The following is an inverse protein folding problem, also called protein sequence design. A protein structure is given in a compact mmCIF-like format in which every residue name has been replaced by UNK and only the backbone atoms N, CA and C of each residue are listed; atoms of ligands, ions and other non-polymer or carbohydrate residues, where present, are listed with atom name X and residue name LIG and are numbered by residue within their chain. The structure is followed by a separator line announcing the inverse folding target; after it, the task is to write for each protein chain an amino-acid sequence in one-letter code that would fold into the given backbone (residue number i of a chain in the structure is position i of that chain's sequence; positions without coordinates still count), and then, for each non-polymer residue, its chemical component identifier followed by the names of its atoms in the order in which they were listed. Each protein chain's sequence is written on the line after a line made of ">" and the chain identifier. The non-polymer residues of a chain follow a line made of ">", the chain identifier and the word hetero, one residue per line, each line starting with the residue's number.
data_IF_715873785916
#
_entry.id   IF_715873785916
#
_cell.length_a   1.000
_cell.length_b   1.000
_cell.length_c   1.000
_cell.angle_alpha   90.00
_cell.angle_beta   90.00
_cell.angle_gamma   90.00
#
_symmetry.space_group_name_H-M   'P 1'
#
loop_
_entity.id
_entity.type
_entity.pdbx_description
1 polymer ?
#
# COMPACT_ATOMS: atom_id res chain seq x y z
N UNK A 1 -4.66 -10.39 -7.88
CA UNK A 1 -3.54 -10.46 -8.14
C UNK A 1 -2.66 -9.58 -7.59
N UNK A 2 -2.94 -8.27 -7.25
CA UNK A 2 -1.80 -7.17 -7.18
C UNK A 2 -1.01 -7.48 -5.87
N UNK A 3 -2.10 -7.63 -4.49
CA UNK A 3 -1.64 -8.04 -3.41
C UNK A 3 -0.70 -8.97 -3.39
N UNK A 4 -0.94 -10.32 -3.97
CA UNK A 4 0.07 -11.59 -4.24
C UNK A 4 1.42 -11.14 -5.02
N UNK A 5 1.35 -10.24 -6.37
CA UNK A 5 2.68 -9.45 -6.82
C UNK A 5 3.18 -8.94 -5.90
N UNK A 6 2.68 -8.08 -5.02
CA UNK A 6 3.18 -7.31 -4.26
C UNK A 6 4.34 -8.01 -2.93
N UNK A 7 3.38 -8.95 -2.78
CA UNK A 7 4.28 -9.68 -1.62
C UNK A 7 5.34 -11.29 -2.26
N UNK A 8 5.16 -11.01 -3.60
CA UNK A 8 6.38 -11.60 -4.24
C UNK A 8 7.67 -10.95 -4.69
N UNK A 9 6.52 -9.58 -5.13
CA UNK A 9 8.04 -8.76 -5.22
C UNK A 9 8.78 -8.10 -4.52
N UNK A 10 8.13 -7.76 -2.96
CA UNK A 10 8.80 -7.50 -2.22
C UNK A 10 9.88 -8.72 -1.38
N UNK A 11 9.50 -9.56 -1.77
CA UNK A 11 10.16 -10.80 -1.23
C UNK A 11 11.56 -11.00 -1.70
N UNK A 12 11.41 -11.17 -3.50
CA UNK A 12 12.36 -10.45 -4.26
C UNK A 12 13.45 -9.45 -4.54
N UNK A 13 12.79 -8.72 -3.92
CA UNK A 13 13.62 -7.07 -3.19
C UNK A 13 13.98 -7.15 -1.82
N UNK A 14 13.90 -8.04 -1.34
CA UNK A 14 14.39 -8.20 0.21
C UNK A 14 15.22 -9.07 0.13
N UNK A 15 15.16 -10.41 -0.82
CA UNK A 15 16.16 -11.32 -0.81
C UNK A 15 17.62 -10.64 -1.57
N UNK A 16 17.85 -9.83 -2.30
CA UNK A 16 18.19 -8.99 -3.46
C UNK A 16 18.68 -8.12 -2.39
N UNK A 17 18.24 -6.93 -0.85
CA UNK A 17 18.86 -6.46 -0.42
C UNK A 17 20.06 -6.91 0.75
N UNK A 18 19.33 -8.02 1.11
CA UNK A 18 19.97 -8.88 2.29
C UNK A 18 21.30 -9.35 1.30
N UNK A 19 21.44 -9.83 0.10
CA UNK A 19 22.29 -10.58 -0.65
C UNK A 19 23.18 -9.27 -0.69
N UNK A 20 22.98 -8.49 -1.10
CA UNK A 20 23.62 -6.97 -1.50
C UNK A 20 24.35 -6.43 0.28
N UNK A 21 23.45 -6.50 1.55
CA UNK A 21 23.75 -6.49 2.76
C UNK A 21 25.41 -7.13 3.03
N UNK A 22 25.14 -8.43 2.93
CA UNK A 22 26.33 -9.69 2.96
C UNK A 22 27.62 -9.13 1.70
N UNK A 23 27.16 -8.95 0.38
CA UNK A 23 28.65 -8.60 0.07
C UNK A 23 29.01 -7.05 0.29
N UNK A 24 28.64 -6.18 0.50
CA UNK A 24 29.31 -5.35 1.37
C UNK A 24 29.84 -5.61 2.53
N UNK A 25 29.46 -6.08 3.59
CA UNK A 25 29.72 -6.35 4.48
C UNK A 25 31.32 -6.97 4.49
N UNK A 26 31.14 -8.26 3.30
CA UNK A 26 32.37 -9.22 2.92
C UNK A 26 33.03 -8.37 2.63
N UNK A 27 33.00 -7.32 1.53
CA UNK A 27 34.02 -6.58 0.90
C UNK A 27 34.85 -6.03 1.93
N UNK A 28 34.32 -5.06 2.85
CA UNK A 28 34.40 -4.79 4.33
C UNK A 28 35.86 -4.91 5.02
N UNK A 29 35.66 -6.53 5.39
CA UNK A 29 36.52 -7.39 5.87
C UNK A 29 37.51 -7.81 4.68
N UNK A 30 37.17 -8.23 3.89
CA UNK A 30 38.28 -9.03 2.68
C UNK A 30 39.38 -7.40 2.00
N UNK A 31 38.78 -6.20 2.20
CA UNK A 31 39.17 -5.25 1.37
C UNK A 31 39.57 -5.39 -0.03
N UNK A 32 38.57 -6.10 -0.87
CA UNK A 32 38.70 -6.23 -2.41
C UNK A 32 38.54 -5.02 -2.94
N UNK A 33 39.37 -4.40 -3.39
CA UNK A 33 39.02 -3.47 -4.42
C UNK A 33 38.45 -3.39 -5.89
N UNK A 34 37.17 -2.03 -6.00
CA UNK A 34 36.19 -2.27 -6.72
C UNK A 34 36.61 -2.90 -8.14
N UNK A 35 36.47 -3.47 -8.73
CA UNK A 35 36.93 -3.94 -10.11
C UNK A 35 35.54 -3.25 -11.18
N UNK A 36 36.69 -2.69 -12.67
CA UNK A 36 35.38 -2.24 -13.58
C UNK A 36 34.62 -0.87 -12.98
N UNK A 37 35.65 0.00 -12.37
CA UNK A 37 34.40 1.46 -12.34
C UNK A 37 33.85 1.93 -13.44
N UNK A 38 35.15 2.31 -14.31
CA UNK A 38 34.60 2.76 -15.73
C UNK A 38 33.12 2.57 -16.38
N UNK A 39 32.95 0.74 -16.43
CA UNK A 39 31.65 0.15 -16.62
C UNK A 39 30.47 0.57 -15.26
N UNK A 40 30.66 0.43 -14.19
CA UNK A 40 30.25 0.70 -13.61
C UNK A 40 29.41 1.85 -13.69
N UNK A 41 30.28 3.25 -13.53
CA UNK A 41 29.76 3.91 -13.19
C UNK A 41 29.03 4.76 -15.10
N UNK A 42 29.25 3.78 -16.08
CA UNK A 42 28.43 4.57 -17.21
C UNK A 42 27.29 3.31 -17.13
N UNK A 43 27.08 2.25 -16.35
CA UNK A 43 25.68 1.09 -16.50
C UNK A 43 24.88 2.24 -15.20
N UNK A 44 25.39 2.86 -14.63
CA UNK A 44 24.67 3.32 -13.37
C UNK A 44 24.03 4.68 -13.93
N UNK A 45 25.03 5.28 -14.47
CA UNK A 45 24.51 6.97 -15.39
C UNK A 45 23.51 6.41 -16.58
N UNK A 46 23.99 5.46 -17.27
CA UNK A 46 22.64 5.35 -18.29
C UNK A 46 20.72 4.76 -17.39
N UNK A 47 21.36 3.67 -16.25
CA UNK A 47 19.84 3.45 -15.53
C UNK A 47 19.54 4.74 -15.01
N UNK A 48 20.50 5.87 -14.27
CA UNK A 48 19.87 7.36 -13.86
C UNK A 48 19.14 7.68 -14.77
N UNK A 49 19.47 7.85 -16.10
CA UNK A 49 18.95 8.59 -16.51
C UNK A 49 17.65 8.22 -17.34
N UNK A 50 17.64 6.85 -17.60
CA UNK A 50 16.16 5.33 -18.16
C UNK A 50 15.36 6.28 -16.87
N UNK A 51 15.62 5.46 -15.46
CA UNK A 51 14.78 5.93 -14.69
C UNK A 51 14.03 6.93 -14.13
N UNK A 52 15.00 8.16 -14.38
CA UNK A 52 14.45 9.26 -14.03
C UNK A 52 13.27 9.60 -15.35
N UNK A 53 13.70 9.30 -16.81
CA UNK A 53 12.65 9.32 -18.43
C UNK A 53 11.50 8.77 -17.93
N UNK A 54 11.85 7.96 -16.97
CA UNK A 54 10.42 6.94 -16.84
C UNK A 54 9.36 7.74 -15.73
N UNK A 55 10.63 8.10 -14.47
CA UNK A 55 9.77 8.96 -13.57
C UNK A 55 8.94 10.44 -14.13
N UNK A 56 9.74 10.94 -14.77
CA UNK A 56 8.66 12.27 -16.26
C UNK A 56 7.75 11.92 -16.39
N UNK A 57 8.18 10.61 -17.56
CA UNK A 57 6.62 10.05 -18.00
C UNK A 57 5.70 9.78 -17.19
N UNK A 58 5.50 8.62 -16.24
CA UNK A 58 4.88 8.54 -15.37
C UNK A 58 3.90 9.74 -14.30
N UNK A 59 4.78 10.85 -14.09
CA UNK A 59 4.58 12.17 -13.23
C UNK A 59 3.51 12.81 -14.53
N UNK A 60 3.85 12.72 -15.81
CA UNK A 60 2.92 13.56 -16.80
C UNK A 60 1.66 12.67 -16.89
N UNK A 61 1.61 11.34 -17.23
CA UNK A 61 0.46 10.79 -17.30
C UNK A 61 -0.14 10.93 -15.86
N UNK A 62 0.02 11.00 -14.72
CA UNK A 62 -0.56 10.88 -13.26
C UNK A 62 -1.16 12.21 -13.44
N UNK A 63 -0.26 13.42 -13.91
CA UNK A 63 -1.10 14.76 -14.04
C UNK A 63 -2.20 14.82 -15.27
N UNK A 64 -2.52 13.66 -16.56
CA UNK A 64 -3.47 14.17 -16.58
C UNK A 64 -4.57 12.72 -16.83
N UNK A 65 -4.19 11.96 -15.86
CA UNK A 65 -5.29 11.10 -15.51
C UNK A 65 -6.07 11.31 -14.14
N UNK A 66 -4.97 11.86 -13.58
CA UNK A 66 -5.58 11.95 -12.09
C UNK A 66 -5.68 10.78 -11.46
N UNK A 67 -4.79 9.77 -11.67
CA UNK A 67 -5.01 8.40 -11.37
C UNK A 67 -3.82 8.26 -10.11
N UNK A 68 -4.62 7.64 -9.00
CA UNK A 68 -3.59 7.57 -7.50
C UNK A 68 -2.69 6.57 -7.99
N UNK A 69 -2.95 5.31 -8.81
CA UNK A 69 -1.88 4.11 -8.74
C UNK A 69 -0.81 4.97 -9.57
N UNK A 70 -1.11 5.60 -10.61
CA UNK A 70 0.12 5.91 -11.58
C UNK A 70 0.97 7.11 -10.94
N UNK A 71 0.30 7.82 -10.11
CA UNK A 71 1.02 8.52 -8.97
C UNK A 71 2.07 8.09 -8.01
N UNK A 72 1.63 7.01 -7.26
CA UNK A 72 1.93 5.79 -6.32
C UNK A 72 3.38 5.60 -7.01
N UNK A 73 3.01 5.04 -8.00
CA UNK A 73 3.83 4.57 -8.88
C UNK A 73 5.39 5.40 -9.29
N UNK A 74 4.75 6.44 -9.52
CA UNK A 74 5.93 7.86 -10.07
C UNK A 74 6.87 8.28 -8.80
N UNK A 75 6.17 8.60 -7.35
CA UNK A 75 6.89 8.14 -6.21
C UNK A 75 7.72 7.28 -6.04
N UNK A 76 7.21 5.88 -5.93
CA UNK A 76 7.90 4.67 -6.01
C UNK A 76 9.13 4.93 -6.64
N UNK A 77 9.38 5.19 -8.12
CA UNK A 77 10.51 5.36 -8.74
C UNK A 77 11.18 6.59 -8.65
N UNK A 78 10.93 7.28 -7.92
CA UNK A 78 11.58 8.64 -7.42
C UNK A 78 12.35 8.69 -6.46
N UNK A 79 12.40 7.42 -5.38
CA UNK A 79 12.76 7.23 -4.56
C UNK A 79 13.75 5.98 -5.19
N UNK A 80 13.77 5.66 -6.27
CA UNK A 80 15.15 4.79 -6.84
C UNK A 80 15.72 5.39 -7.74
N UNK A 81 15.32 7.13 -8.09
CA UNK A 81 16.59 7.52 -9.08
C UNK A 81 17.41 8.21 -7.59
N UNK A 82 16.81 8.41 -6.40
CA UNK A 82 17.45 8.93 -5.46
C UNK A 82 18.64 8.08 -5.02
N UNK A 83 18.43 6.66 -4.47
CA UNK A 83 19.16 5.39 -4.29
C UNK A 83 20.34 5.51 -5.53
N UNK A 84 19.56 5.55 -7.09
CA UNK A 84 20.50 5.25 -7.80
C UNK A 84 21.47 6.40 -8.06
N UNK A 85 21.32 7.33 -7.63
CA UNK A 85 21.64 8.63 -7.44
C UNK A 85 23.18 8.73 -6.84
N UNK A 86 22.37 8.48 -5.05
CA UNK A 86 23.49 7.92 -4.00
C UNK A 86 24.47 7.10 -4.27
N UNK A 87 24.22 6.07 -5.08
CA UNK A 87 25.21 4.71 -5.97
C UNK A 87 26.42 5.72 -7.01
N UNK A 88 25.57 6.15 -7.39
CA UNK A 88 26.45 7.41 -8.65
C UNK A 88 27.78 7.83 -7.98
N UNK A 89 26.88 8.68 -7.03
CA UNK A 89 28.18 9.89 -6.21
C UNK A 89 28.95 8.60 -5.86
N UNK A 90 28.64 7.59 -4.29
CA UNK A 90 29.73 6.76 -4.10
C UNK A 90 31.17 6.53 -5.02
N UNK A 91 30.21 6.05 -5.97
CA UNK A 91 31.22 5.14 -7.31
C UNK A 91 31.86 6.30 -8.09
N UNK A 92 31.79 7.29 -8.20
CA UNK A 92 32.72 9.19 -8.38
C UNK A 92 33.79 9.44 -7.70
N UNK A 93 33.00 9.53 -6.13
CA UNK A 93 34.50 9.23 -5.12
C UNK A 93 34.81 8.40 -5.14
N UNK A 94 34.66 7.30 -5.34
CA UNK A 94 35.20 6.19 -5.04
C UNK A 94 36.63 6.42 -6.31
N UNK A 95 36.41 6.41 -7.68
CA UNK A 95 37.25 6.96 -8.58
C UNK A 95 37.84 8.19 -8.24
N UNK A 96 38.06 9.09 -7.81
CA UNK A 96 38.51 10.46 -7.72
C UNK A 96 39.41 10.01 -6.65
N UNK A 97 38.83 9.13 -5.12
CA UNK A 97 39.69 9.23 -4.08
C UNK A 97 40.66 7.63 -3.98
N UNK A 98 40.24 6.70 -4.91
CA UNK A 98 41.06 5.62 -4.51
C UNK A 98 40.28 4.80 -3.41
N UNK A 99 39.51 5.59 -2.39
CA UNK A 99 38.72 4.99 -1.34
C UNK A 99 37.60 3.92 -1.93
N UNK A 100 38.12 2.42 -1.64
CA UNK A 100 37.23 1.49 -2.00
C UNK A 100 36.72 1.16 -0.52
N UNK A 101 36.82 1.42 0.55
CA UNK A 101 36.02 1.47 2.06
C UNK A 101 34.69 2.23 1.69
N UNK A 102 34.44 3.76 0.72
CA UNK A 102 33.21 4.12 0.47
C UNK A 102 32.40 3.08 0.27
N UNK A 103 32.84 2.40 -0.70
CA UNK A 103 31.83 1.37 -1.32
C UNK A 103 31.32 0.32 -0.37
N UNK A 104 31.74 0.33 0.33
CA UNK A 104 30.93 -1.04 1.57
C UNK A 104 29.75 -0.08 2.09
N UNK A 105 30.59 0.73 2.57
CA UNK A 105 30.03 1.52 3.60
C UNK A 105 28.28 2.17 2.93
N UNK A 106 28.55 2.22 1.75
CA UNK A 106 27.20 2.85 0.51
C UNK A 106 26.35 1.73 0.42
N UNK A 107 27.05 0.20 -0.09
CA UNK A 107 26.21 -0.66 0.06
C UNK A 107 25.57 -1.12 1.32
N UNK A 108 26.32 -1.19 2.29
CA UNK A 108 25.37 -1.54 3.73
C UNK A 108 24.51 -0.48 4.02
N UNK A 109 24.44 0.84 3.55
CA UNK A 109 23.40 2.46 3.83
C UNK A 109 22.34 1.64 2.80
N UNK A 110 22.52 1.37 1.55
CA UNK A 110 21.83 1.48 0.52
C UNK A 110 21.07 0.26 0.87
N UNK A 111 21.37 -1.04 0.88
CA UNK A 111 20.48 -2.54 1.44
C UNK A 111 19.98 -2.61 2.57
N UNK A 112 20.51 -1.83 3.37
CA UNK A 112 19.28 -1.38 4.48
C UNK A 112 18.17 -0.84 4.11
N UNK A 113 18.20 0.32 3.41
CA UNK A 113 17.14 1.28 2.36
C UNK A 113 16.21 0.61 1.80
N UNK A 114 16.66 -0.39 1.24
CA UNK A 114 16.15 -1.53 0.42
C UNK A 114 15.08 -2.79 0.96
N UNK A 115 16.06 -3.36 2.36
CA UNK A 115 15.30 -3.97 2.99
C UNK A 115 14.34 -3.68 3.79
N UNK A 116 14.24 -2.27 4.05
CA UNK A 116 13.27 -1.37 4.77
C UNK A 116 11.90 -1.11 3.67
N UNK A 117 12.30 -0.54 2.28
CA UNK A 117 11.27 -0.53 1.51
C UNK A 117 10.39 -1.37 1.18
N UNK A 118 11.27 -2.36 0.58
CA UNK A 118 10.56 -3.94 0.47
C UNK A 118 9.55 -4.21 2.16
N UNK A 119 9.87 -4.32 2.64
CA UNK A 119 9.17 -4.73 4.40
C UNK A 119 7.83 -3.83 4.12
N UNK A 120 7.79 -2.79 3.68
CA UNK A 120 6.61 -2.21 3.36
C UNK A 120 5.40 -2.31 2.76
N UNK A 121 5.74 -2.71 1.63
CA UNK A 121 5.35 -3.01 -0.14
C UNK A 121 5.08 -4.59 1.00
N UNK A 122 6.06 -5.72 1.47
CA UNK A 122 5.36 -6.95 1.83
C UNK A 122 3.85 -6.40 2.89
N UNK A 123 4.40 -5.60 3.72
CA UNK A 123 3.37 -5.71 4.49
C UNK A 123 1.83 -5.32 4.08
N UNK A 124 1.96 -4.31 3.01
CA UNK A 124 0.54 -3.75 2.53
C UNK A 124 0.08 -4.88 1.90
N UNK A 125 0.78 -5.69 0.88
CA UNK A 125 0.33 -6.51 -0.04
C UNK A 125 -0.37 -8.04 0.80
N UNK A 126 0.21 -8.24 2.27
CA UNK A 126 0.25 -8.91 3.20
C UNK A 126 -2.01 -8.45 3.66
N UNK A 127 -1.62 -7.16 4.11
CA UNK A 127 -3.12 -6.52 4.65
C UNK A 127 -3.56 -6.89 3.87
N UNK A 128 -3.75 -6.62 2.49
CA UNK A 128 -4.53 -6.63 1.10
C UNK A 128 -4.68 -8.02 1.09
N UNK A 129 -4.32 -9.18 1.30
CA UNK A 129 -4.13 -10.71 1.45
C UNK A 129 -5.66 -11.41 2.85
N UNK A 130 -4.86 -10.73 3.61
CA UNK A 130 -6.03 -11.17 4.95
C UNK A 130 -7.47 -10.23 4.97
N UNK A 131 -7.43 -9.25 4.11
CA UNK A 131 -8.91 -8.75 4.27
C UNK A 131 -8.66 -7.64 5.12
N UNK A 132 -7.26 -6.86 5.28
CA UNK A 132 -7.71 -6.16 6.07
C UNK A 132 -8.72 -5.12 5.98
N UNK A 133 -9.38 -4.26 7.71
CA UNK A 133 -10.41 -3.12 7.48
C UNK A 133 -8.98 -1.93 6.96
N UNK A 134 -10.55 -1.13 6.83
CA UNK A 134 -10.34 0.31 6.34
C UNK A 134 -9.74 0.59 7.07
N UNK A 135 -8.81 2.11 6.94
CA UNK A 135 -8.60 2.66 7.67
C UNK A 135 -9.39 3.46 8.74
N UNK A 136 -9.10 3.74 10.37
CA UNK A 136 -9.91 3.71 11.18
C UNK A 136 -10.86 5.27 11.46
N UNK A 137 -10.01 5.98 10.44
CA UNK A 137 -10.94 7.44 10.62
C UNK A 137 -12.21 6.85 9.35
N UNK A 138 -11.80 6.20 8.04
CA UNK A 138 -13.21 5.78 7.38
C UNK A 138 -14.21 4.72 7.62
N UNK A 139 -13.21 4.12 8.64
CA UNK A 139 -14.65 3.35 9.55
C UNK A 139 -15.47 3.86 10.41
N UNK A 140 -14.87 5.17 10.87
CA UNK A 140 -15.54 6.14 12.44
C UNK A 140 -16.46 6.98 11.02
N UNK A 141 -16.18 7.53 10.61
CA UNK A 141 -17.28 8.25 9.28
C UNK A 141 -18.25 7.61 8.81
N UNK A 142 -17.74 6.00 9.09
CA UNK A 142 -18.67 5.62 8.60
C UNK A 142 -20.26 4.98 9.59
N UNK A 143 -19.25 4.60 10.77
CA UNK A 143 -20.29 4.74 11.73
C UNK A 143 -21.10 5.84 12.03
N UNK A 144 -20.30 6.80 11.67
CA UNK A 144 -21.40 8.57 11.96
C UNK A 144 -22.45 8.42 10.76
N UNK A 145 -22.29 8.12 10.26
CA UNK A 145 -23.35 8.06 8.81
C UNK A 145 -24.52 7.54 9.31
N UNK A 146 -24.01 5.64 9.80
CA UNK A 146 -25.10 5.36 9.87
C UNK A 146 -26.06 5.78 11.68
N UNK A 147 -25.44 5.88 12.63
CA UNK A 147 -25.53 6.72 13.64
C UNK A 147 -26.62 8.24 13.71
N UNK A 148 -26.20 9.22 13.05
CA UNK A 148 -26.60 9.96 12.18
C UNK A 148 -28.18 10.01 11.52
N UNK A 149 -28.69 8.66 11.63
CA UNK A 149 -29.88 8.32 10.41
C UNK A 149 -31.11 7.62 11.57
N UNK A 150 -31.58 9.01 11.81
CA UNK A 150 -32.73 8.70 13.12
C UNK A 150 -33.66 7.03 13.33
N UNK A 151 -33.92 6.52 12.30
CA UNK A 151 -34.84 5.50 12.23
C UNK A 151 -34.14 4.09 12.25
N UNK A 152 -32.51 4.16 12.49
CA UNK A 152 -31.78 2.99 12.59
C UNK A 152 -31.84 3.25 14.26
N UNK A 153 -32.36 2.02 14.26
CA UNK A 153 -32.02 2.30 16.17
C UNK A 153 -30.57 1.01 16.70
N UNK A 154 -30.03 0.20 15.90
CA UNK A 154 -28.58 0.23 16.41
C UNK A 154 -27.96 -0.44 15.08
N UNK A 155 -27.10 -0.63 15.29
CA UNK A 155 -25.96 -1.53 13.75
C UNK A 155 -24.80 -2.70 14.55
N UNK A 156 -24.88 -3.86 13.75
CA UNK A 156 -23.90 -4.97 14.64
C UNK A 156 -23.65 -5.30 13.45
N UNK A 157 -22.09 -6.49 13.74
CA UNK A 157 -21.55 -6.77 12.05
C UNK A 157 -20.82 -6.09 11.31
N UNK A 158 -20.61 -4.61 11.69
CA UNK A 158 -19.61 -3.68 10.62
C UNK A 158 -18.11 -4.13 10.08
N UNK A 159 -18.48 -4.74 9.01
CA UNK A 159 -17.03 -5.24 8.44
C UNK A 159 -16.87 -4.55 7.61
N UNK A 160 -15.54 -4.02 7.39
CA UNK A 160 -14.91 -3.61 6.35
C UNK A 160 -13.31 -4.07 6.04
N UNK A 161 -13.30 -3.94 4.47
CA UNK A 161 -11.99 -4.53 4.11
C UNK A 161 -11.78 -3.84 2.50
N UNK A 162 -10.69 -3.92 2.27
CA UNK A 162 -10.16 -3.14 0.85
C UNK A 162 -9.04 -4.13 0.00
N UNK A 163 -9.76 -3.98 -1.30
CA UNK A 163 -8.90 -4.69 -2.25
C UNK A 163 -8.93 -3.74 -3.59
N UNK A 164 -7.61 -3.48 -3.63
CA UNK A 164 -6.79 -3.02 -4.67
C UNK A 164 -7.60 -1.17 -4.68
N UNK A 165 -8.87 -0.80 -5.54
CA UNK A 165 -9.15 0.32 -5.60
C UNK A 165 -10.84 -0.15 -5.12
N UNK A 166 -10.95 -1.01 -4.44
CA UNK A 166 -12.74 -0.74 -4.51
C UNK A 166 -12.60 -1.29 -2.85
N UNK A 167 -13.42 -0.51 -1.95
CA UNK A 167 -13.96 -0.59 -0.68
C UNK A 167 -14.96 -1.37 -0.39
N UNK A 168 -15.27 -1.84 0.42
CA UNK A 168 -16.17 -2.98 0.40
C UNK A 168 -16.77 -3.25 2.34
N UNK A 169 -18.16 -2.86 2.31
CA UNK A 169 -18.53 -2.71 3.46
C UNK A 169 -19.73 -3.68 3.82
N UNK A 170 -19.70 -4.44 4.61
CA UNK A 170 -20.82 -5.28 5.05
C UNK A 170 -21.40 -4.74 6.26
N UNK A 171 -22.68 -4.89 6.89
CA UNK A 171 -23.27 -4.16 7.58
C UNK A 171 -24.56 -4.36 8.11
N UNK A 172 -24.74 -4.82 9.13
CA UNK A 172 -26.39 -4.94 10.00
C UNK A 172 -26.90 -3.45 10.79
N UNK A 173 -27.81 -2.88 9.58
CA UNK A 173 -28.58 -1.82 10.21
C UNK A 173 -29.92 -2.34 10.72
N UNK A 174 -30.22 -2.10 12.22
CA UNK A 174 -31.12 -2.54 13.17
C UNK A 174 -32.74 -1.50 13.18
N UNK A 175 -33.58 -1.92 12.74
CA UNK A 175 -34.51 -1.36 12.72
C UNK A 175 -36.23 -1.25 14.03
N UNK A 176 -36.56 -0.58 14.36
CA UNK A 176 -37.81 -0.57 15.20
C UNK A 176 -38.91 -1.61 14.23
N UNK A 177 -39.57 -1.99 15.56
CA UNK A 177 -40.65 -3.08 15.13
C UNK A 177 -41.69 -2.52 14.01
N UNK A 178 -42.19 -3.18 13.41
CA UNK A 178 -43.55 -3.11 12.35
C UNK A 178 -42.77 -1.51 11.17
N UNK A 179 -41.46 -1.55 11.29
CA UNK A 179 -41.31 -0.74 10.08
C UNK A 179 -41.60 -1.74 8.22
N UNK A 180 -42.17 -1.20 7.26
CA UNK A 180 -42.03 -1.64 6.34
C UNK A 180 -40.58 -1.98 5.19
N UNK A 181 -40.42 -3.16 4.68
CA UNK A 181 -39.26 -3.25 4.17
C UNK A 181 -39.22 -2.17 3.14
N UNK A 182 -39.69 -1.88 2.40
CA UNK A 182 -39.86 -0.27 1.39
C UNK A 182 -39.52 0.45 2.55
N UNK A 183 -40.21 0.95 3.61
CA UNK A 183 -39.00 1.99 4.48
C UNK A 183 -37.76 2.01 4.81
N UNK A 184 -37.10 0.42 5.31
CA UNK A 184 -35.78 0.38 5.55
C UNK A 184 -35.08 0.28 4.53
N UNK A 185 -35.99 -0.33 2.82
CA UNK A 185 -35.04 -0.40 2.41
C UNK A 185 -34.39 1.29 1.69
N UNK A 186 -35.35 1.92 1.76
CA UNK A 186 -35.38 3.68 1.30
C UNK A 186 -34.27 3.65 2.35
N UNK A 187 -34.15 3.58 3.67
CA UNK A 187 -33.23 4.15 4.16
C UNK A 187 -31.48 3.47 4.04
N UNK A 188 -31.67 2.67 3.92
CA UNK A 188 -30.91 1.47 3.32
C UNK A 188 -29.49 2.22 2.03
N UNK A 189 -30.91 2.60 1.10
CA UNK A 189 -29.59 3.13 0.13
C UNK A 189 -29.60 4.54 0.30
N UNK A 190 -30.38 5.40 1.29
CA UNK A 190 -29.72 6.91 1.95
C UNK A 190 -28.25 6.30 2.51
N UNK A 191 -27.94 5.57 3.16
CA UNK A 191 -26.86 5.24 3.76
C UNK A 191 -25.56 4.66 2.94
N UNK A 192 -26.10 4.07 2.16
CA UNK A 192 -24.93 3.67 1.01
C UNK A 192 -24.65 4.65 0.05
N UNK A 193 -25.76 5.77 -0.01
CA UNK A 193 -25.26 6.42 -1.66
C UNK A 193 -24.34 7.54 -0.37
N UNK A 194 -24.47 7.97 1.16
CA UNK A 194 -23.63 8.52 2.15
C UNK A 194 -22.41 8.38 2.06
N UNK A 195 -22.24 6.64 2.20
CA UNK A 195 -20.73 6.38 2.53
C UNK A 195 -19.89 6.06 0.91
N UNK A 196 -20.97 6.07 -0.27
CA UNK A 196 -19.81 6.52 -1.35
C UNK A 196 -19.62 8.09 -1.22
N UNK A 197 -20.26 8.47 -1.02
CA UNK A 197 -20.13 10.47 -0.87
C UNK A 197 -18.55 10.43 -0.42
N UNK A 198 -18.36 9.08 0.41
CA UNK A 198 -16.89 9.16 1.25
C UNK A 198 -15.63 10.22 0.31
N UNK A 199 -15.24 9.00 -0.49
CA UNK A 199 -14.39 9.15 -1.64
C UNK A 199 -14.85 8.33 -2.97
N UNK A 200 -15.11 9.82 -4.23
CA UNK A 200 -15.28 9.56 -5.23
C UNK A 200 -14.44 9.08 -6.77
N UNK A 201 -13.22 8.78 -5.55
CA UNK A 201 -12.16 8.30 -6.61
C UNK A 201 -11.93 6.45 -6.42
N UNK A 202 -12.45 6.06 -5.24
CA UNK A 202 -12.77 4.24 -5.00
C UNK A 202 -14.06 4.21 -5.74
N UNK A 203 -14.30 2.63 -5.53
CA UNK A 203 -14.97 2.11 -6.03
C UNK A 203 -15.61 1.63 -4.48
N UNK A 204 -17.47 1.47 -4.37
CA UNK A 204 -17.62 1.01 -3.18
C UNK A 204 -18.61 0.06 -3.13
N UNK A 205 -18.32 -1.02 -2.70
CA UNK A 205 -19.49 -2.39 -2.43
C UNK A 205 -20.04 -2.23 -1.37
N UNK A 206 -20.97 -2.46 -0.97
CA UNK A 206 -21.77 -2.10 0.50
C UNK A 206 -23.14 -3.37 0.17
N UNK A 207 -22.98 -4.56 1.39
CA UNK A 207 -24.08 -4.78 1.85
C UNK A 207 -24.49 -4.82 2.78
N UNK A 208 -25.91 -3.96 3.08
CA UNK A 208 -26.81 -3.96 3.71
C UNK A 208 -27.55 -4.78 3.79
N UNK A 209 -27.69 -5.47 5.40
CA UNK A 209 -28.92 -6.25 5.92
C UNK A 209 -29.70 -5.36 6.67
N UNK A 210 -31.00 -5.37 6.56
CA UNK A 210 -31.67 -4.62 7.07
C UNK A 210 -32.73 -5.28 8.12
N UNK A 211 -32.40 -5.52 9.04
CA UNK A 211 -33.25 -6.48 10.76
C UNK A 211 -34.18 -5.47 11.06
N UNK A 212 -35.14 -6.10 11.08
CA UNK A 212 -36.95 -5.93 11.63
C UNK A 212 -36.06 -5.47 13.37
N UNK A 213 -35.26 -6.12 14.01
CA UNK A 213 -34.63 -6.01 15.46
C UNK A 213 -33.55 -6.64 15.88
N UNK A 214 -32.97 -6.08 17.13
CA UNK A 214 -31.57 -6.42 17.27
C UNK A 214 -31.19 -8.23 17.81
N UNK A 215 -30.97 -8.78 16.13
CA UNK A 215 -30.73 -10.22 16.59
C UNK A 215 -29.26 -10.99 16.68
N UNK A 216 -28.60 -9.64 17.25
CA UNK A 216 -26.96 -10.18 17.30
C UNK A 216 -26.62 -11.52 18.61
N UNK A 217 -27.81 -11.29 18.98
CA UNK A 217 -27.60 -12.42 19.91
C UNK A 217 -27.75 -14.17 19.75
N UNK A 218 -28.46 -13.88 18.66
CA UNK A 218 -29.12 -15.49 17.96
C UNK A 218 -27.62 -15.54 17.18
N UNK A 219 -27.62 -14.64 16.24
CA UNK A 219 -26.14 -14.72 15.30
C UNK A 219 -24.90 -15.45 16.13
N UNK A 220 -24.45 -15.01 16.95
CA UNK A 220 -23.06 -15.26 18.03
C UNK A 220 -23.55 -16.41 18.34
N UNK A 221 -24.32 -17.32 18.58
CA UNK A 221 -24.54 -18.62 18.89
C UNK A 221 -24.49 -19.64 17.83
N UNK A 222 -25.07 -18.93 16.68
CA UNK A 222 -24.93 -20.16 15.18
C UNK A 222 -23.31 -20.44 15.08
N UNK A 223 -22.40 -18.69 15.49
CA UNK A 223 -21.00 -19.26 14.78
C UNK A 223 -19.89 -19.74 15.94
N UNK A 224 -20.87 -20.06 16.97
CA UNK A 224 -20.09 -20.97 17.58
C UNK A 224 -20.19 -22.30 17.75
N UNK A 225 -20.94 -23.02 16.71
CA UNK A 225 -21.01 -24.24 16.74
C UNK A 225 -20.36 -24.75 15.24
#
# INVERSE_FOLDING_TARGET
>A
MEALAAVIEGTIISVSGVFIFYEAIKKLYTGETTHYLDTSILVMFISLVLTTLLVLFLNHVAKKTNNMVIKSDALHYKTDVFSNGAILVSLIVIYTTGIDFIDSVMGIIISLYIIYSAYEIIKDGVYILLDAALEDDIVDQIKQIIEEENQISSYHYLKTRKSGNTNFVDVHLVFNEGISLLKAHSIGDRVEEKITQLSSKEEWVINAHLDPYDDSFINDQENKN
#
